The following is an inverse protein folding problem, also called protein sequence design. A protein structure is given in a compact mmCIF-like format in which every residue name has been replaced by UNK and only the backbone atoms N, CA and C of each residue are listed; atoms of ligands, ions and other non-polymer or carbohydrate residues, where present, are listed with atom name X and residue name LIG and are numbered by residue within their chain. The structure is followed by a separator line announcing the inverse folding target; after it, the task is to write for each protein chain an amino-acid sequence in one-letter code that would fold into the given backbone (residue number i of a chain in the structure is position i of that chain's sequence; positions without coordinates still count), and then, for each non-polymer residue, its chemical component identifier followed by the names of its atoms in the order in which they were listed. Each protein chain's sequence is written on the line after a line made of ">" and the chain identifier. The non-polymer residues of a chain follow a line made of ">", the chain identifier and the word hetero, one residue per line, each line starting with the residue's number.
data_IF_363075723890
#
_entry.id   IF_363075723890
#
_cell.length_a   1.000
_cell.length_b   1.000
_cell.length_c   1.000
_cell.angle_alpha   90.00
_cell.angle_beta   90.00
_cell.angle_gamma   90.00
#
_symmetry.space_group_name_H-M   'P 1'
#
loop_
_entity.id
_entity.type
_entity.pdbx_description
1 polymer ?
#
# COMPACT_ATOMS: atom_id res chain seq x y z
N UNK A 1 -9.23 14.46 6.10
CA UNK A 1 -9.44 16.48 5.96
C UNK A 1 -10.42 17.00 6.75
N UNK A 2 -11.26 16.99 7.66
CA UNK A 2 -11.76 17.36 8.79
C UNK A 2 -10.71 17.69 9.59
N UNK A 3 -10.03 17.05 10.04
CA UNK A 3 -8.90 16.98 10.92
C UNK A 3 -7.58 17.93 11.53
N UNK A 4 -7.35 18.85 10.06
CA UNK A 4 -5.78 19.94 9.80
C UNK A 4 -6.51 20.68 9.31
N UNK A 5 -7.90 21.45 8.98
CA UNK A 5 -8.41 22.66 8.71
C UNK A 5 -7.78 22.59 7.41
N UNK A 6 -7.31 21.30 6.06
CA UNK A 6 -6.74 21.75 5.14
C UNK A 6 -7.58 21.42 4.00
N UNK A 7 -7.89 22.75 2.95
CA UNK A 7 -8.91 23.01 2.01
C UNK A 7 -8.52 21.62 1.32
N UNK A 8 -9.49 21.00 0.36
CA UNK A 8 -8.76 19.72 -0.80
C UNK A 8 -7.72 20.34 -1.78
N UNK A 9 -8.03 21.54 -2.48
CA UNK A 9 -6.55 21.48 -2.52
C UNK A 9 -5.28 21.53 -2.51
N UNK A 10 -5.15 22.09 -0.83
CA UNK A 10 -4.05 21.78 -0.01
C UNK A 10 -3.92 20.64 0.30
N UNK A 11 -4.53 19.78 0.19
CA UNK A 11 -4.49 18.39 0.58
C UNK A 11 -3.76 17.53 -0.63
N UNK A 12 -4.30 18.09 -1.53
CA UNK A 12 -3.86 17.78 -3.07
C UNK A 12 -2.38 17.93 -3.06
N UNK A 13 -2.14 19.15 -3.27
CA UNK A 13 -0.64 20.03 -2.93
C UNK A 13 -0.07 19.25 -2.64
N UNK A 14 0.02 18.87 -0.90
CA UNK A 14 0.98 18.62 0.13
C UNK A 14 0.90 17.28 -0.72
N UNK A 15 0.22 16.13 -1.07
CA UNK A 15 0.51 14.81 -1.88
C UNK A 15 1.46 14.96 -2.80
N UNK A 16 1.41 15.60 -4.03
CA UNK A 16 1.87 15.97 -4.74
C UNK A 16 3.37 16.57 -4.56
N UNK A 17 3.59 17.58 -3.47
CA UNK A 17 4.82 18.36 -3.35
C UNK A 17 5.56 16.86 -2.86
N UNK A 18 5.12 16.22 -1.84
CA UNK A 18 5.65 14.88 -1.15
C UNK A 18 6.47 14.02 -2.05
N UNK A 19 6.72 13.71 -3.57
CA UNK A 19 6.86 13.46 -4.23
C UNK A 19 7.93 14.16 -4.83
N UNK A 20 8.13 15.34 -5.07
CA UNK A 20 8.30 16.14 -5.60
C UNK A 20 9.77 17.06 -4.91
N UNK A 21 9.44 16.35 -3.81
CA UNK A 21 10.40 16.98 -2.68
C UNK A 21 11.13 15.69 -2.71
N UNK A 22 11.11 14.85 -2.82
CA UNK A 22 12.02 13.52 -2.66
C UNK A 22 12.82 13.67 -4.37
N UNK A 23 11.84 13.75 -5.59
CA UNK A 23 12.64 13.96 -6.13
C UNK A 23 13.94 15.04 -6.59
N UNK A 24 13.18 15.94 -6.02
CA UNK A 24 14.02 17.37 -5.29
C UNK A 24 15.91 16.78 -4.61
N UNK A 25 15.73 15.83 -3.80
CA UNK A 25 16.88 15.94 -3.25
C UNK A 25 17.89 15.08 -3.55
N UNK A 26 16.99 13.83 -4.34
CA UNK A 26 17.67 13.10 -5.11
C UNK A 26 18.95 13.78 -6.46
N UNK A 27 18.00 14.87 -6.94
CA UNK A 27 18.56 15.53 -8.23
C UNK A 27 19.88 16.35 -7.37
N UNK A 28 19.67 16.57 -6.05
CA UNK A 28 20.41 17.83 -5.72
C UNK A 28 21.64 16.81 -4.84
N UNK A 29 21.35 15.66 -4.86
CA UNK A 29 22.45 14.84 -4.03
C UNK A 29 22.95 14.17 -4.72
N UNK A 30 22.48 13.73 -6.09
CA UNK A 30 23.17 13.32 -7.42
C UNK A 30 22.51 11.83 -6.76
N UNK A 31 21.43 11.53 -5.85
CA UNK A 31 21.58 10.03 -5.46
C UNK A 31 21.39 8.86 -6.47
N UNK A 32 21.41 7.61 -6.39
CA UNK A 32 21.03 6.69 -7.30
C UNK A 32 20.12 5.76 -6.60
N UNK A 33 19.05 6.85 -6.42
CA UNK A 33 18.10 6.40 -6.10
C UNK A 33 16.29 6.14 -6.60
N UNK A 34 15.41 5.58 -6.12
CA UNK A 34 14.06 5.43 -6.88
C UNK A 34 12.94 6.24 -5.79
N UNK A 35 11.70 7.14 -6.17
CA UNK A 35 11.35 7.43 -5.50
C UNK A 35 9.43 6.90 -5.97
N UNK A 36 9.06 6.16 -4.38
CA UNK A 36 7.34 5.48 -4.54
C UNK A 36 6.54 6.52 -4.19
N UNK A 37 5.37 6.38 -4.74
CA UNK A 37 4.41 7.72 -4.09
C UNK A 37 3.56 6.48 -3.32
N UNK A 38 3.39 6.65 -1.90
CA UNK A 38 2.93 5.74 -0.87
C UNK A 38 1.53 5.78 -1.24
N UNK A 39 0.76 4.81 -1.29
CA UNK A 39 -0.95 4.67 -0.92
C UNK A 39 -1.09 3.86 -0.04
N UNK A 40 -1.49 3.90 1.39
CA UNK A 40 -1.81 3.72 2.48
C UNK A 40 -3.64 3.12 2.21
N UNK A 41 -3.80 2.26 3.26
CA UNK A 41 -5.18 1.41 2.87
C UNK A 41 -6.04 2.60 2.94
N UNK A 42 -7.88 2.11 3.17
CA UNK A 42 -8.67 3.02 3.62
C UNK A 42 -8.95 3.29 5.27
N UNK A 43 -8.75 2.24 5.87
CA UNK A 43 -8.59 2.09 7.18
C UNK A 43 -7.68 3.39 8.29
N UNK A 44 -6.92 3.47 7.49
CA UNK A 44 -5.69 4.26 7.88
C UNK A 44 -6.76 5.89 7.83
N UNK A 45 -7.44 6.21 7.19
CA UNK A 45 -8.43 7.31 7.22
C UNK A 45 -9.60 7.38 8.13
N UNK A 46 -10.39 6.05 8.71
CA UNK A 46 -11.18 5.85 9.94
C UNK A 46 -10.36 6.24 11.52
N UNK A 47 -9.16 6.29 11.20
CA UNK A 47 -8.37 6.88 12.73
C UNK A 47 -8.69 5.90 13.66
N UNK A 48 -9.16 4.71 13.99
CA UNK A 48 -9.83 3.68 14.36
C UNK A 48 -8.93 2.38 15.18
N UNK A 49 -7.94 2.59 14.10
CA UNK A 49 -6.80 1.35 14.31
C UNK A 49 -6.88 -0.07 13.01
N UNK A 50 -8.22 0.11 11.97
CA UNK A 50 -8.71 -0.93 11.63
C UNK A 50 -7.68 -1.39 10.29
N UNK A 51 -6.94 -0.27 9.99
CA UNK A 51 -5.87 -0.42 9.17
C UNK A 51 -4.83 -1.99 9.61
N UNK A 52 -4.95 -2.66 10.99
CA UNK A 52 -4.55 -3.49 11.10
C UNK A 52 -5.51 -4.35 11.52
N UNK A 53 -6.97 -4.82 11.18
CA UNK A 53 -7.33 -5.70 11.10
C UNK A 53 -8.51 -5.47 10.43
N UNK A 54 -8.78 -4.80 8.78
CA UNK A 54 -9.53 -4.89 8.50
C UNK A 54 -10.89 -4.66 7.91
N UNK A 55 -11.47 -4.91 9.01
CA UNK A 55 -12.75 -5.10 9.05
C UNK A 55 -13.83 -4.03 8.38
N UNK A 56 -13.40 -2.71 7.88
CA UNK A 56 -14.16 -2.34 7.32
C UNK A 56 -14.62 -2.33 5.64
N UNK A 57 -13.73 -3.72 5.25
CA UNK A 57 -13.59 -4.44 3.99
C UNK A 57 -14.78 -5.23 4.12
N UNK A 58 -16.02 -5.37 5.09
CA UNK A 58 -16.92 -6.45 4.83
C UNK A 58 -18.20 -5.66 4.18
N UNK A 59 -18.08 -4.18 4.36
CA UNK A 59 -18.72 -3.08 4.44
C UNK A 59 -18.61 -2.22 2.96
N UNK A 60 -17.48 -2.52 2.68
CA UNK A 60 -17.21 -2.04 1.05
C UNK A 60 -17.10 -2.61 0.21
N UNK A 61 -17.51 -2.04 -0.88
CA UNK A 61 -17.43 -3.03 -2.37
C UNK A 61 -16.13 -2.53 -2.81
N UNK A 62 -15.55 -3.31 -4.14
CA UNK A 62 -14.27 -3.03 -5.06
C UNK A 62 -14.35 -1.73 -5.90
N UNK A 63 -15.95 -1.50 -6.10
CA UNK A 63 -15.78 -0.06 -6.56
C UNK A 63 -15.98 1.23 -5.62
N UNK A 64 -16.45 0.72 -4.43
CA UNK A 64 -16.65 1.79 -3.58
C UNK A 64 -14.69 2.05 -2.84
N UNK A 65 -13.79 1.51 -2.95
CA UNK A 65 -12.72 1.39 -2.72
C UNK A 65 -11.90 1.93 -3.95
N UNK A 66 -11.92 1.51 -5.19
CA UNK A 66 -11.18 2.41 -6.65
C UNK A 66 -11.97 4.07 -6.37
N UNK A 67 -13.24 4.11 -6.16
CA UNK A 67 -13.69 5.52 -5.68
C UNK A 67 -13.01 6.65 -4.93
N UNK A 68 -12.94 5.66 -4.00
CA UNK A 68 -11.88 6.37 -2.96
C UNK A 68 -10.68 6.63 -2.97
N UNK A 69 -9.11 5.52 -3.44
CA UNK A 69 -8.13 5.54 -3.76
C UNK A 69 -8.70 6.25 -5.31
N UNK A 70 -8.47 6.02 -6.34
CA UNK A 70 -8.43 6.87 -7.30
C UNK A 70 -8.29 8.43 -7.29
N UNK A 71 -9.04 9.59 -6.71
CA UNK A 71 -8.10 11.12 -6.49
C UNK A 71 -6.71 11.12 -5.88
N UNK A 72 -6.15 10.03 -5.12
CA UNK A 72 -4.48 9.99 -4.59
C UNK A 72 -4.10 9.47 -5.16
N UNK A 73 -4.31 8.52 -6.29
CA UNK A 73 -3.57 7.52 -7.30
C UNK A 73 -3.74 8.33 -8.51
N UNK A 74 -4.17 9.64 -9.06
CA UNK A 74 -4.49 10.41 -10.31
C UNK A 74 -2.77 11.58 -9.55
N UNK A 75 -3.38 12.12 -8.05
CA UNK A 75 -2.59 12.87 -7.45
C UNK A 75 -1.03 12.50 -7.96
N UNK A 76 -1.19 11.44 -6.93
CA UNK A 76 0.78 10.91 -7.62
C UNK A 76 1.51 10.89 -8.55
N UNK A 77 0.14 10.03 -9.55
CA UNK A 77 0.68 9.67 -10.92
C UNK A 77 1.17 11.10 -11.65
N UNK A 78 0.38 11.92 -11.34
CA UNK A 78 0.58 13.41 -11.72
C UNK A 78 2.06 13.59 -11.54
N UNK A 79 2.78 13.29 -10.24
CA UNK A 79 3.81 13.85 -10.16
C UNK A 79 5.36 12.75 -9.73
N UNK A 80 4.79 11.91 -10.93
CA UNK A 80 5.21 10.90 -12.06
C UNK A 80 6.70 10.30 -11.05
N UNK A 81 6.16 9.59 -9.60
CA UNK A 81 7.12 8.94 -9.05
C UNK A 81 7.53 7.72 -10.02
N UNK A 82 8.92 7.24 -9.73
CA UNK A 82 9.10 5.83 -9.94
C UNK A 82 8.33 4.77 -10.16
N UNK A 83 7.77 4.49 -9.12
CA UNK A 83 6.56 3.02 -8.58
C UNK A 83 5.87 4.27 -7.52
N UNK A 84 4.12 2.97 -7.38
CA UNK A 84 3.37 3.50 -6.66
C UNK A 84 3.65 2.25 -5.70
N UNK A 85 3.88 2.78 -4.42
CA UNK A 85 3.52 1.88 -3.09
C UNK A 85 2.26 1.46 -2.49
N UNK A 86 1.70 0.86 -3.20
CA UNK A 86 0.32 0.30 -1.92
C UNK A 86 0.74 -0.76 -1.24
N UNK A 87 0.49 -0.16 0.36
CA UNK A 87 1.13 -0.27 1.49
C UNK A 87 0.67 -0.89 2.70
N UNK A 88 0.68 -1.44 3.62
CA UNK A 88 -0.13 -1.70 4.95
C UNK A 88 -1.90 -2.12 4.43
N UNK A 89 -1.49 -2.64 3.15
CA UNK A 89 -3.16 -3.25 2.70
C UNK A 89 -3.55 -4.52 3.71
N UNK A 90 -4.63 -4.20 4.26
CA UNK A 90 -5.39 -5.36 5.43
C UNK A 90 -5.86 -6.61 4.91
N UNK A 91 -6.79 -6.38 3.51
CA UNK A 91 -7.55 -7.51 2.87
C UNK A 91 -6.92 -7.02 1.32
N UNK A 92 -7.40 -8.78 1.45
CA UNK A 92 -7.57 -9.15 -0.40
C UNK A 92 -8.36 -7.82 -1.02
N UNK A 93 -9.94 -8.04 -0.77
CA UNK A 93 -10.55 -7.20 -1.51
C UNK A 93 -10.22 -5.48 -1.53
N UNK A 94 -9.37 -4.77 -0.81
CA UNK A 94 -9.28 -3.80 -1.12
C UNK A 94 -7.81 -3.72 -2.03
N UNK A 95 -7.22 -4.58 -1.94
CA UNK A 95 -5.77 -4.94 -2.85
C UNK A 95 -6.19 -5.46 -4.27
N UNK A 96 -7.51 -6.25 -4.39
CA UNK A 96 -7.73 -6.27 -5.97
C UNK A 96 -8.47 -5.00 -6.28
N UNK A 97 -9.24 -4.34 -5.45
CA UNK A 97 -9.72 -2.86 -6.17
C UNK A 97 -8.69 -2.02 -6.35
N UNK A 98 -7.57 -2.05 -5.66
CA UNK A 98 -6.37 -0.77 -6.01
C UNK A 98 -5.84 -1.38 -7.13
N UNK A 99 -5.01 -2.84 -7.27
CA UNK A 99 -4.95 -3.87 -8.76
C UNK A 99 -6.03 -3.33 -9.84
N UNK A 100 -6.95 -3.38 -9.75
CA UNK A 100 -7.82 -2.84 -10.88
C UNK A 100 -7.72 -1.52 -11.14
N UNK A 101 -7.79 -0.52 -10.33
CA UNK A 101 -7.80 0.75 -10.74
C UNK A 101 -6.22 1.24 -10.91
N UNK A 102 -5.43 0.44 -10.86
CA UNK A 102 -3.69 1.21 -11.54
C UNK A 102 -4.12 0.83 -13.19
N UNK A 103 -5.02 0.02 -14.07
CA UNK A 103 -5.10 -0.09 -15.11
C UNK A 103 -5.69 0.94 -15.47
N UNK A 104 -6.13 2.28 -14.97
CA UNK A 104 -6.79 3.54 -15.08
C UNK A 104 -5.00 4.35 -15.42
N UNK A 105 -3.95 3.69 -15.17
CA UNK A 105 -2.77 4.62 -14.96
C UNK A 105 -2.15 3.57 -15.88
N UNK A 106 -1.61 3.35 -17.39
CA UNK A 106 -1.42 2.70 -18.01
C UNK A 106 0.40 2.71 -17.56
N UNK A 107 0.63 3.70 -17.78
CA UNK A 107 2.41 4.30 -17.47
C UNK A 107 2.92 4.10 -15.95
N UNK A 108 1.52 3.30 -14.92
CA UNK A 108 2.08 3.26 -13.40
C UNK A 108 2.92 2.25 -13.14
N UNK A 109 3.41 1.96 -12.85
CA UNK A 109 4.12 0.42 -12.22
C UNK A 109 4.03 0.70 -10.28
N UNK A 110 4.00 -0.51 -9.99
CA UNK A 110 3.85 -0.69 -8.39
C UNK A 110 4.10 -1.75 -7.51
N UNK A 111 4.32 -1.92 -6.68
CA UNK A 111 4.26 -2.84 -6.17
C UNK A 111 2.53 -2.65 -5.05
N UNK A 112 2.64 -3.69 -4.66
CA UNK A 112 1.72 -4.16 -3.29
C UNK A 112 2.22 -5.23 -2.06
N UNK A 113 2.00 -4.18 -0.91
CA UNK A 113 2.52 -4.92 0.58
C UNK A 113 1.67 -5.33 1.59
N UNK A 114 1.18 -6.43 1.72
CA UNK A 114 0.10 -6.58 3.24
C UNK A 114 0.38 -6.71 4.59
N UNK A 115 -0.61 -5.83 5.27
CA UNK A 115 -0.38 -5.94 6.53
C UNK A 115 -1.20 -7.62 7.12
N UNK A 116 -0.30 -8.04 7.83
CA UNK A 116 -0.46 -9.44 8.54
C UNK A 116 -1.06 -9.66 9.83
N UNK A 117 -2.01 -10.47 10.09
CA UNK A 117 -1.68 -10.90 11.68
C UNK A 117 -1.29 -11.96 12.22
N UNK A 118 -0.78 -12.63 11.19
CA UNK A 118 0.54 -13.84 11.61
C UNK A 118 1.38 -14.26 10.53
N UNK A 119 1.66 -15.33 10.25
CA UNK A 119 2.85 -15.97 9.54
C UNK A 119 1.72 -16.59 8.06
N UNK A 120 0.58 -16.18 7.87
CA UNK A 120 -0.54 -17.03 7.08
C UNK A 120 -1.35 -15.93 6.13
N UNK A 121 -1.80 -15.57 7.22
CA UNK A 121 -2.99 -14.68 6.92
C UNK A 121 -3.10 -13.22 7.03
N UNK A 122 -3.45 -12.61 6.35
CA UNK A 122 -3.90 -10.81 6.01
C UNK A 122 -4.30 -10.21 7.47
N UNK A 123 -4.18 -9.43 7.67
CA UNK A 123 -4.77 -8.93 8.77
C UNK A 123 -6.47 -9.27 8.85
N UNK A 124 -7.02 -9.14 7.73
CA UNK A 124 -8.51 -8.72 7.17
C UNK A 124 -8.56 -10.92 7.94
N UNK A 125 -8.22 -11.40 6.96
CA UNK A 125 -8.02 -13.05 7.20
C UNK A 125 -7.76 -14.11 6.43
N UNK A 126 -7.73 -13.32 5.31
CA UNK A 126 -7.25 -14.17 3.87
C UNK A 126 -6.01 -14.29 3.81
N UNK A 127 -5.84 -15.95 3.18
CA UNK A 127 -4.62 -16.10 3.08
C UNK A 127 -3.63 -15.58 2.07
N UNK A 128 -2.70 -15.32 2.40
CA UNK A 128 -1.43 -14.39 1.67
C UNK A 128 -1.41 -14.98 0.54
N UNK A 129 -1.19 -15.99 0.40
CA UNK A 129 -0.74 -16.56 -1.16
C UNK A 129 -1.61 -15.86 -1.84
N UNK A 130 -3.12 -16.46 -1.61
CA UNK A 130 -3.95 -16.22 -2.64
C UNK A 130 -4.53 -15.04 -2.88
N UNK A 131 -4.05 -13.89 -2.20
CA UNK A 131 -4.47 -12.75 -2.13
C UNK A 131 -3.30 -11.57 -2.95
N UNK A 132 -1.99 -12.38 -2.54
CA UNK A 132 -0.88 -11.58 -3.45
C UNK A 132 -1.08 -12.29 -5.20
N UNK A 133 -1.44 -13.53 -5.07
CA UNK A 133 -1.91 -14.26 -6.76
C UNK A 133 -2.71 -13.47 -7.30
N UNK A 134 -3.82 -13.15 -6.56
CA UNK A 134 -5.29 -12.27 -7.04
C UNK A 134 -4.47 -11.14 -7.68
N UNK A 135 -3.72 -10.37 -7.21
CA UNK A 135 -3.60 -9.02 -7.38
C UNK A 135 -2.38 -9.16 -8.49
N UNK A 136 -1.65 -9.88 -8.42
CA UNK A 136 -0.76 -10.18 -9.94
C UNK A 136 -1.31 -10.47 -10.79
N UNK A 137 -2.90 -11.37 -10.77
CA UNK A 137 -3.54 -11.80 -12.06
C UNK A 137 -3.91 -10.62 -12.37
N UNK A 138 -4.60 -9.76 -11.63
CA UNK A 138 -5.71 -8.39 -12.14
C UNK A 138 -4.61 -7.27 -12.69
N UNK A 139 -3.52 -7.55 -12.40
CA UNK A 139 -2.71 -5.94 -12.90
C UNK A 139 -1.12 -6.48 -13.14
N UNK A 140 -0.73 -8.45 -14.54
CA UNK A 140 0.34 -8.32 -14.40
C UNK A 140 1.54 -7.68 -14.54
N UNK A 141 1.65 -6.91 -15.69
CA UNK A 141 2.26 -6.07 -16.07
C UNK A 141 2.98 -4.33 -15.63
N UNK A 142 1.74 -4.15 -14.70
CA UNK A 142 2.02 -3.10 -13.66
C UNK A 142 2.31 -3.73 -12.35
N UNK A 143 1.86 -4.58 -11.80
CA UNK A 143 2.42 -5.13 -11.01
C UNK A 143 3.84 -6.01 -10.40
N UNK A 144 4.72 -5.41 -10.03
CA UNK A 144 6.14 -5.73 -10.36
C UNK A 144 6.85 -6.50 -9.16
N UNK A 145 6.07 -6.18 -8.06
CA UNK A 145 6.52 -7.37 -6.75
C UNK A 145 5.37 -6.86 -6.11
N UNK A 146 5.03 -8.25 -4.97
CA UNK A 146 4.28 -8.28 -3.75
C UNK A 146 5.14 -8.89 -2.69
N UNK A 147 4.39 -8.31 -1.40
CA UNK A 147 5.39 -8.86 -0.15
C UNK A 147 4.09 -7.96 0.97
N UNK A 148 5.01 -8.49 1.76
CA UNK A 148 4.46 -7.29 3.12
C UNK A 148 5.30 -6.14 4.12
N UNK A 149 4.72 -5.64 4.56
CA UNK A 149 4.86 -4.54 5.69
C UNK A 149 4.26 -4.34 6.88
N UNK A 150 4.66 -3.84 7.85
CA UNK A 150 4.11 -3.19 9.21
C UNK A 150 3.90 -4.59 9.44
N UNK A 151 4.54 -5.33 9.42
CA UNK A 151 4.38 -7.13 10.35
C UNK A 151 5.99 -7.24 10.84
N UNK A 152 5.65 -8.02 12.25
CA UNK A 152 6.56 -8.60 12.94
C UNK A 152 7.90 -8.95 12.15
N UNK A 153 9.19 -9.08 12.31
CA UNK A 153 10.08 -9.23 11.53
C UNK A 153 9.95 -10.72 11.65
N UNK A 154 9.75 -11.44 12.50
CA UNK A 154 10.01 -13.50 12.48
C UNK A 154 8.32 -13.66 11.51
N UNK A 155 7.87 -12.60 10.86
CA UNK A 155 6.35 -13.33 10.32
C UNK A 155 7.22 -13.55 8.59
N UNK A 156 8.35 -12.39 8.43
CA UNK A 156 8.07 -12.32 7.00
C UNK A 156 9.04 -13.63 6.25
N UNK A 157 9.69 -14.53 6.74
CA UNK A 157 10.14 -15.63 5.72
C UNK A 157 9.22 -16.47 5.66
N UNK A 158 8.48 -16.80 6.89
CA UNK A 158 6.91 -18.06 6.70
C UNK A 158 6.31 -17.29 5.65
N UNK A 159 6.04 -15.76 5.54
CA UNK A 159 4.71 -15.03 4.73
C UNK A 159 5.52 -15.42 3.42
N UNK A 160 6.91 -14.88 3.06
CA UNK A 160 7.29 -14.79 1.82
C UNK A 160 7.35 -16.40 1.26
N UNK A 161 7.57 -17.23 1.76
CA UNK A 161 7.62 -18.28 1.53
C UNK A 161 6.84 -19.50 1.13
N UNK A 162 5.45 -18.71 1.86
CA UNK A 162 3.85 -19.38 1.35
C UNK A 162 3.82 -18.30 -0.37
N UNK A 163 4.31 -17.62 -0.63
CA UNK A 163 4.30 -16.71 -2.03
C UNK A 163 4.67 -17.00 -3.01
N UNK A 164 5.87 -18.48 -2.50
CA UNK A 164 6.63 -18.41 -3.30
C UNK A 164 6.97 -18.85 -4.63
N UNK A 165 6.04 -19.63 -5.08
CA UNK A 165 4.96 -19.92 -6.35
C UNK A 165 4.80 -18.87 -7.32
N UNK A 166 3.98 -17.59 -6.74
CA UNK A 166 3.92 -16.41 -7.98
C UNK A 166 5.05 -16.18 -8.49
N UNK A 167 5.02 -15.73 -9.85
CA UNK A 167 6.12 -15.33 -10.46
C UNK A 167 6.12 -13.91 -10.66
N UNK A 168 6.17 -13.06 -9.18
CA UNK A 168 7.24 -11.76 -9.21
C UNK A 168 7.74 -11.40 -8.34
N UNK A 169 8.56 -10.48 -7.96
CA UNK A 169 9.32 -10.13 -7.28
C UNK A 169 8.92 -9.32 -6.19
N UNK A 170 9.66 -10.56 -4.88
CA UNK A 170 9.22 -10.42 -3.23
C UNK A 170 9.67 -8.54 -3.03
N UNK A 171 8.86 -7.81 -2.21
CA UNK A 171 9.08 -6.63 -1.03
C UNK A 171 8.82 -7.22 0.15
N UNK A 172 9.80 -6.75 1.39
CA UNK A 172 9.79 -6.52 2.84
C UNK A 172 10.00 -5.45 3.02
N UNK A 173 9.40 -5.12 4.27
CA UNK A 173 10.14 -4.00 5.15
C UNK A 173 9.32 -3.99 6.37
N UNK A 174 9.62 -4.92 7.61
CA UNK A 174 8.86 -4.86 8.86
C UNK A 174 9.01 -4.03 9.67
N UNK A 175 8.00 -3.66 10.56
CA UNK A 175 8.48 -3.22 11.63
C UNK A 175 10.00 -3.30 12.70
N UNK A 176 10.44 -2.76 13.26
CA UNK A 176 11.70 -2.38 14.44
C UNK A 176 11.67 -3.84 15.63
N UNK A 177 10.57 -4.79 15.28
CA UNK A 177 10.38 -5.93 16.27
C UNK A 177 10.17 -5.37 17.86
N UNK A 178 9.87 -3.98 17.61
CA UNK A 178 9.03 -3.47 18.86
C UNK A 178 7.51 -3.45 19.20
N UNK A 179 7.47 -4.47 20.77
CA UNK A 179 5.87 -4.41 20.51
C UNK A 179 4.91 -2.84 21.28
N UNK A 180 4.27 -2.16 20.11
CA UNK A 180 3.45 -1.23 20.88
C UNK A 180 2.88 -1.49 22.06
N UNK A 181 2.41 -0.46 22.66
CA UNK A 181 2.16 -0.54 24.22
C UNK A 181 1.07 0.60 24.55
N UNK A 182 -0.46 0.17 24.07
CA UNK A 182 -0.85 1.59 24.57
C UNK A 182 -0.82 2.37 25.96
N UNK A 183 -0.44 1.71 27.30
CA UNK A 183 -0.53 2.48 27.79
C UNK A 183 0.38 3.42 28.27
N UNK A 184 1.75 3.45 27.78
CA UNK A 184 3.04 4.32 27.59
C UNK A 184 2.73 5.59 26.64
N UNK A 185 1.35 5.99 26.65
CA UNK A 185 0.91 7.33 26.03
C UNK A 185 0.73 8.55 27.09
#
# INVERSE_FOLDING_TARGET
>A
MKHHQLSHEQAEEIMFNSVKIAQRVIDEEKAQCYVAGSIGPYGAMLCDGSEFNGWYTDSMTIEQFKDWHRPRLAILARAEPTFIAFETIPSKKEAEALAELLREFPNVKAWLSFNCQDSKLTAHGEPIEEAAASVCLKSPDQIIAVGVNCVHPETVVPLIKRMNNIDRDFIAYPNAGVIWDAEKQ
#
